data_IF_511489221285
#
_entry.id   IF_511489221285
#
_cell.length_a   1.000
_cell.length_b   1.000
_cell.length_c   1.000
_cell.angle_alpha   90.00
_cell.angle_beta   90.00
_cell.angle_gamma   90.00
#
_symmetry.space_group_name_H-M   'P 1'
#
loop_
_entity.id
_entity.type
_entity.pdbx_description
1 polymer ?
#
# COMPACT_ATOMS: atom_id res chain seq x y z
N UNK A 1 40.14 -7.52 -9.12
CA UNK A 1 39.23 -7.64 -10.28
C UNK A 1 38.37 -8.02 -8.89
N UNK A 2 38.28 -7.26 -8.23
CA UNK A 2 37.13 -7.08 -6.89
C UNK A 2 35.99 -6.02 -7.01
N UNK A 3 36.71 -4.91 -7.69
CA UNK A 3 35.78 -3.70 -7.23
C UNK A 3 34.95 -3.62 -8.59
N UNK A 4 35.07 -4.45 -9.87
CA UNK A 4 33.94 -4.82 -11.00
C UNK A 4 32.97 -5.71 -10.04
N UNK A 5 33.39 -6.42 -9.58
CA UNK A 5 32.08 -7.74 -8.97
C UNK A 5 31.50 -6.39 -8.16
N UNK A 6 31.99 -5.67 -7.34
CA UNK A 6 31.21 -4.65 -6.28
C UNK A 6 30.28 -3.79 -7.04
N UNK A 7 30.71 -3.05 -7.70
CA UNK A 7 30.01 -2.01 -8.84
C UNK A 7 28.78 -2.80 -9.17
N UNK A 8 28.87 -4.02 -9.53
CA UNK A 8 27.89 -4.82 -10.57
C UNK A 8 26.67 -5.13 -9.58
N UNK A 9 27.33 -5.83 -8.08
CA UNK A 9 26.53 -5.75 -6.98
C UNK A 9 25.54 -4.50 -6.67
N UNK A 10 26.37 -3.63 -6.44
CA UNK A 10 25.58 -2.48 -6.07
C UNK A 10 24.58 -2.32 -6.89
N UNK A 11 24.83 -2.20 -8.70
CA UNK A 11 24.10 -2.06 -9.20
C UNK A 11 22.82 -3.10 -9.58
N UNK A 12 23.06 -4.22 -9.26
CA UNK A 12 21.91 -5.19 -9.22
C UNK A 12 20.49 -4.82 -8.06
N UNK A 13 21.53 -4.72 -6.62
CA UNK A 13 20.77 -4.00 -5.52
C UNK A 13 19.89 -3.12 -6.02
N UNK A 14 20.34 -2.29 -6.54
CA UNK A 14 19.74 -0.70 -6.57
C UNK A 14 18.28 -1.30 -7.64
N UNK A 15 18.60 -2.34 -8.91
CA UNK A 15 17.39 -2.35 -10.02
C UNK A 15 16.55 -3.40 -8.60
N UNK A 16 16.67 -4.34 -7.91
CA UNK A 16 15.92 -5.21 -7.61
C UNK A 16 15.27 -4.64 -6.38
N UNK A 17 15.88 -3.62 -5.22
CA UNK A 17 14.92 -2.58 -4.72
C UNK A 17 13.96 -1.98 -5.28
N UNK A 18 14.20 -1.42 -6.44
CA UNK A 18 13.14 -0.50 -7.58
C UNK A 18 12.22 -1.47 -8.01
N UNK A 19 12.49 -2.83 -8.32
CA UNK A 19 11.29 -3.78 -8.68
C UNK A 19 10.56 -4.01 -7.63
N UNK A 20 11.27 -4.64 -6.09
CA UNK A 20 9.86 -4.39 -4.85
C UNK A 20 9.11 -3.37 -4.78
N UNK A 21 9.86 -2.64 -4.56
CA UNK A 21 9.35 -0.77 -4.31
C UNK A 21 7.79 -0.97 -5.53
N UNK A 22 8.16 -1.35 -6.84
CA UNK A 22 6.96 -1.06 -7.85
C UNK A 22 6.08 -2.31 -7.52
N UNK A 23 5.97 -3.56 -6.77
CA UNK A 23 5.44 -4.33 -6.92
C UNK A 23 4.40 -4.39 -5.79
N UNK A 24 5.00 -3.19 -4.51
CA UNK A 24 4.40 -2.92 -3.51
C UNK A 24 3.17 -1.52 -3.41
N UNK A 25 3.83 -1.16 -4.68
CA UNK A 25 2.91 1.06 -4.98
C UNK A 25 1.24 0.64 -5.16
N UNK A 26 0.77 -0.48 -5.33
CA UNK A 26 -0.33 -0.12 -5.42
C UNK A 26 -0.94 -0.18 -3.90
N UNK A 27 -0.62 -0.88 -2.91
CA UNK A 27 -0.39 -1.18 -1.46
C UNK A 27 -0.44 -0.24 -0.32
N UNK A 28 0.85 0.57 -0.81
CA UNK A 28 1.66 1.17 -0.09
C UNK A 28 1.67 2.78 -0.46
N UNK A 29 1.32 3.89 0.65
CA UNK A 29 1.13 5.26 0.24
C UNK A 29 2.97 5.99 0.02
N UNK A 30 4.02 4.95 0.69
CA UNK A 30 5.45 5.35 0.61
C UNK A 30 6.33 3.88 0.07
N UNK A 31 6.20 3.08 -1.10
CA UNK A 31 6.95 1.82 -1.38
C UNK A 31 8.25 1.35 -0.26
N UNK A 32 8.92 2.16 0.09
CA UNK A 32 10.36 2.46 0.64
C UNK A 32 9.86 1.98 2.09
N UNK A 33 8.90 2.43 2.78
CA UNK A 33 8.53 1.77 4.20
C UNK A 33 8.06 0.13 4.23
N UNK A 34 8.08 -0.13 3.37
CA UNK A 34 8.74 -1.54 3.54
C UNK A 34 9.60 -2.05 3.86
N UNK A 35 11.05 -1.35 3.87
CA UNK A 35 12.38 -1.55 3.75
C UNK A 35 12.60 -1.09 5.81
N UNK A 36 12.50 0.36 5.28
CA UNK A 36 12.81 1.60 6.61
C UNK A 36 11.90 0.72 7.84
N UNK A 37 10.30 0.63 7.67
CA UNK A 37 9.73 0.51 8.60
C UNK A 37 9.15 -1.37 8.31
N UNK A 38 9.09 -2.41 7.60
CA UNK A 38 8.43 -3.26 7.16
C UNK A 38 10.28 -4.03 8.30
N UNK A 39 11.58 -3.51 7.83
CA UNK A 39 13.18 -3.97 7.92
C UNK A 39 13.09 -5.39 7.32
N UNK A 40 12.52 -5.45 6.33
CA UNK A 40 12.32 -6.71 5.31
C UNK A 40 14.04 -6.57 4.41
N UNK A 41 14.29 -7.85 3.93
CA UNK A 41 15.53 -7.79 3.32
C UNK A 41 14.89 -7.83 1.82
N UNK A 42 15.75 -7.44 0.80
CA UNK A 42 15.42 -7.52 -0.67
C UNK A 42 15.48 -8.88 -1.25
N UNK A 43 16.57 -9.46 -0.72
CA UNK A 43 17.06 -11.15 -0.88
C UNK A 43 16.34 -11.88 -0.40
N UNK A 44 15.14 -12.14 0.20
CA UNK A 44 14.20 -13.24 1.05
C UNK A 44 13.00 -12.84 -0.11
N UNK A 45 12.86 -12.01 -0.92
CA UNK A 45 11.30 -12.20 -1.98
C UNK A 45 12.67 -12.45 -2.89
N UNK A 46 13.76 -12.72 -3.65
CA UNK A 46 14.13 -13.90 -5.37
C UNK A 46 14.51 -14.68 -5.08
N UNK A 47 14.19 -15.92 -5.58
CA UNK A 47 14.47 -17.32 -6.22
C UNK A 47 15.91 -17.66 -6.25
N UNK A 48 16.14 -18.69 -6.53
CA UNK A 48 17.46 -18.85 -6.79
C UNK A 48 17.76 -18.92 -8.34
N UNK A 49 16.66 -18.60 -9.17
CA UNK A 49 16.88 -18.11 -10.57
C UNK A 49 16.90 -16.15 -10.39
N UNK A 50 16.85 -15.90 -9.19
CA UNK A 50 16.85 -14.04 -9.83
C UNK A 50 15.11 -13.65 -9.80
N UNK A 51 14.15 -14.14 -9.67
CA UNK A 51 12.69 -13.78 -10.17
C UNK A 51 12.19 -13.46 -8.42
N UNK A 52 11.73 -12.05 -8.86
CA UNK A 52 11.09 -11.47 -7.58
C UNK A 52 9.90 -12.16 -7.36
N UNK A 53 9.56 -13.21 -6.26
CA UNK A 53 8.59 -13.20 -5.25
C UNK A 53 7.25 -12.27 -4.94
N UNK A 54 6.71 -11.77 -5.94
CA UNK A 54 5.53 -10.69 -5.52
C UNK A 54 4.65 -10.54 -4.89
N UNK A 55 4.49 -12.45 -4.55
CA UNK A 55 3.05 -12.68 -3.78
C UNK A 55 3.29 -12.49 -2.85
N UNK A 56 4.50 -13.39 -2.10
CA UNK A 56 5.25 -13.02 -0.84
C UNK A 56 5.26 -11.70 -0.68
N UNK A 57 6.36 -10.93 -1.62
CA UNK A 57 6.24 -9.96 -1.08
C UNK A 57 5.01 -8.78 -0.84
N UNK A 58 3.82 -9.15 -1.73
CA UNK A 58 2.04 -8.80 -0.87
C UNK A 58 2.00 -9.08 0.26
N UNK A 59 2.06 -10.20 0.53
CA UNK A 59 1.86 -10.68 1.70
C UNK A 59 2.08 -10.43 3.06
N UNK A 60 4.06 -9.76 3.06
CA UNK A 60 4.18 -9.21 3.84
C UNK A 60 3.88 -7.45 3.99
N UNK A 61 3.77 -7.03 2.65
CA UNK A 61 2.83 -5.60 3.11
C UNK A 61 1.83 -5.31 3.36
N UNK A 62 1.30 -6.57 3.46
CA UNK A 62 -0.36 -6.58 3.74
C UNK A 62 -0.47 -6.89 4.92
N UNK A 63 0.43 -7.42 5.66
CA UNK A 63 0.53 -8.04 7.55
C UNK A 63 1.34 -6.81 7.40
N UNK A 64 2.08 -5.94 7.17
CA UNK A 64 2.54 -4.20 7.99
C UNK A 64 1.02 -3.00 7.73
N UNK A 65 0.09 -4.04 6.98
CA UNK A 65 -0.49 -2.71 6.69
C UNK A 65 -1.44 -2.80 7.86
N UNK A 66 -2.02 -4.32 8.12
CA UNK A 66 -2.39 -4.92 9.18
C UNK A 66 -2.28 -4.04 10.62
N UNK A 67 -0.99 -4.39 10.73
CA UNK A 67 -0.19 -4.09 11.81
C UNK A 67 -0.27 -2.26 11.95
N UNK A 68 -0.32 -1.67 10.71
CA UNK A 68 -0.07 0.04 10.51
C UNK A 68 -0.73 1.00 9.48
N UNK A 69 -2.30 0.82 9.75
CA UNK A 69 -3.41 1.05 8.62
C UNK A 69 -2.67 2.26 7.80
N UNK A 70 -2.22 3.32 8.48
CA UNK A 70 -1.54 4.65 8.45
C UNK A 70 -0.82 4.82 6.90
N UNK A 71 0.08 3.39 6.73
CA UNK A 71 1.21 3.13 5.95
C UNK A 71 0.49 3.02 4.62
N UNK A 72 -1.00 2.59 4.31
CA UNK A 72 -1.65 2.28 3.04
C UNK A 72 -2.04 3.25 2.58
N UNK A 73 -1.98 2.91 0.97
CA UNK A 73 -2.13 4.01 -0.38
C UNK A 73 -3.58 4.90 0.23
N UNK A 74 -4.15 6.22 0.58
CA UNK A 74 -5.70 6.30 0.99
C UNK A 74 -6.09 6.29 -0.44
N UNK A 75 -7.34 5.64 0.02
CA UNK A 75 -8.16 5.36 -1.11
C UNK A 75 -8.64 6.69 -2.14
N UNK A 76 -8.57 6.97 -2.99
CA UNK A 76 -9.40 8.27 -3.47
C UNK A 76 -10.16 8.61 -3.13
N UNK A 77 -10.56 9.44 -2.31
CA UNK A 77 -11.82 10.22 -1.99
C UNK A 77 -12.78 10.71 -3.40
N UNK A 78 -13.42 10.40 -3.77
CA UNK A 78 -14.06 10.83 -4.97
C UNK A 78 -14.23 12.06 -5.22
N UNK A 79 -14.41 12.83 -6.55
CA UNK A 79 -14.64 13.87 -6.43
C UNK A 79 -15.52 14.96 -5.31
N UNK A 80 -14.53 16.03 -4.74
CA UNK A 80 -14.85 16.62 -3.26
C UNK A 80 -16.29 17.52 -3.86
N UNK A 81 -16.62 17.39 -4.89
CA UNK A 81 -17.88 18.44 -5.58
C UNK A 81 -18.77 17.10 -6.10
N UNK A 82 -18.42 15.73 -6.00
CA UNK A 82 -19.47 14.67 -5.98
C UNK A 82 -21.38 15.17 -5.37
N UNK A 83 -21.10 15.78 -4.12
CA UNK A 83 -22.38 15.94 -3.55
C UNK A 83 -23.02 17.28 -3.76
N UNK A 84 -22.25 18.56 -4.85
CA UNK A 84 -22.80 19.25 -4.80
C UNK A 84 -23.17 19.42 -6.24
N UNK A 85 -24.45 20.31 -6.48
CA UNK A 85 -25.21 20.82 -7.25
C UNK A 85 -27.12 19.47 -7.53
N UNK A 86 -27.51 20.20 -8.74
CA UNK A 86 -28.50 19.48 -8.83
C UNK A 86 -28.46 17.82 -8.98
N UNK A 87 -27.24 17.13 -8.87
CA UNK A 87 -27.67 15.82 -9.29
C UNK A 87 -27.16 15.03 -8.08
N UNK A 88 -26.32 15.77 -6.92
CA UNK A 88 -26.40 15.44 -5.84
C UNK A 88 -27.25 14.35 -5.11
N UNK A 89 -26.43 13.34 -4.96
CA UNK A 89 -27.50 12.14 -3.77
C UNK A 89 -28.19 12.62 -2.81
N UNK A 90 -29.74 12.15 -2.99
CA UNK A 90 -30.20 13.16 -1.49
C UNK A 90 -29.66 12.61 0.07
N UNK A 91 -29.80 13.68 0.55
CA UNK A 91 -29.30 13.34 2.15
C UNK A 91 -29.62 11.89 2.49
N UNK A 92 -28.80 11.39 3.48
CA UNK A 92 -29.50 10.23 4.10
C UNK A 92 -30.69 10.53 4.74
N UNK A 93 -31.79 10.27 4.62
CA UNK A 93 -33.00 9.97 5.27
C UNK A 93 -32.68 9.35 7.00
N UNK A 94 -32.85 10.45 7.74
CA UNK A 94 -33.16 9.51 9.16
C UNK A 94 -33.77 8.82 9.01
N UNK A 95 -32.94 7.48 9.96
CA UNK A 95 -34.31 6.10 10.04
C UNK A 95 -34.76 6.49 11.43
N UNK A 96 -35.64 6.04 11.20
CA UNK A 96 -36.48 6.09 12.88
C UNK A 96 -35.82 6.64 13.75
N UNK A 97 -35.85 7.28 14.47
CA UNK A 97 -35.03 7.28 15.58
C UNK A 97 -35.66 6.73 16.89
N UNK A 98 -34.88 6.14 18.23
CA UNK A 98 -35.59 5.81 19.28
C UNK A 98 -37.00 6.82 19.83
N UNK A 99 -36.39 8.35 19.16
CA UNK A 99 -36.99 9.55 19.92
C UNK A 99 -38.61 9.70 19.26
N UNK A 100 -38.75 8.96 17.78
CA UNK A 100 -39.86 8.94 17.43
C UNK A 100 -40.89 7.31 17.64
N UNK A 101 -40.42 6.30 18.78
CA UNK A 101 -41.05 5.12 19.00
C UNK A 101 -41.54 6.16 20.73
N UNK A 102 -40.54 6.99 21.05
CA UNK A 102 -40.62 7.14 23.04
C UNK A 102 -41.55 8.63 22.93
N UNK A 103 -41.84 9.38 21.53
CA UNK A 103 -42.98 10.07 21.95
C UNK A 103 -42.57 11.23 23.34
N UNK A 104 -41.94 12.38 22.82
CA UNK A 104 -42.57 13.55 23.54
C UNK A 104 -42.94 13.67 24.90
#
# INVERSE_FOLDING_TARGET
MEAERDALTERVQGYQRRECEAAVSDLLDVPADLFDIGQIDVNDFYDDNGQLDADMLRLAAGTLLEERPRLGKPRPAGPRWANFGQYAPPPPQRGAAWSDVLGS
#
